data_IF_862577931649
#
_entry.id   IF_862577931649
#
_cell.length_a   1.000
_cell.length_b   1.000
_cell.length_c   1.000
_cell.angle_alpha   90.00
_cell.angle_beta   90.00
_cell.angle_gamma   90.00
#
_symmetry.space_group_name_H-M   'P 1'
#
loop_
_entity.id
_entity.type
_entity.pdbx_description
1 polymer ?
#
# COMPACT_ATOMS: atom_id res chain seq x y z
N UNK A 1 68.80 39.24 -5.53
CA UNK A 1 67.49 39.57 -5.62
C UNK A 1 66.64 39.06 -4.89
N UNK A 2 66.55 40.04 -4.14
CA UNK A 2 64.45 40.12 -3.60
C UNK A 2 64.10 38.31 -2.71
N UNK A 3 63.71 38.74 -1.67
CA UNK A 3 63.27 39.58 -1.34
C UNK A 3 62.00 39.18 -0.06
N UNK A 4 62.06 39.72 1.16
CA UNK A 4 60.37 39.07 1.92
C UNK A 4 60.28 38.69 3.03
N UNK A 5 60.67 38.74 4.34
CA UNK A 5 59.63 38.42 5.20
C UNK A 5 59.70 36.94 6.25
N UNK A 6 59.97 37.05 7.25
CA UNK A 6 59.80 36.70 8.75
C UNK A 6 58.67 37.37 9.56
N UNK A 7 57.57 36.61 9.53
CA UNK A 7 56.25 36.88 11.14
C UNK A 7 56.59 36.44 11.92
N UNK A 8 56.94 36.51 13.21
CA UNK A 8 56.82 36.10 14.50
C UNK A 8 55.65 35.78 15.07
N UNK A 9 55.24 35.13 15.20
CA UNK A 9 54.20 34.54 16.49
C UNK A 9 54.36 34.15 17.45
N UNK A 10 54.23 34.93 18.24
CA UNK A 10 54.35 34.82 19.84
C UNK A 10 53.21 33.83 20.63
N UNK A 11 53.46 32.38 20.69
CA UNK A 11 52.36 31.42 21.71
C UNK A 11 52.43 32.50 23.06
N UNK A 12 52.16 33.09 23.80
CA UNK A 12 51.88 32.83 25.06
C UNK A 12 50.50 32.18 25.40
N UNK A 13 51.07 31.48 26.86
CA UNK A 13 50.32 30.25 27.41
C UNK A 13 48.94 30.70 27.84
N UNK A 14 47.83 30.20 27.94
CA UNK A 14 46.51 30.94 28.46
C UNK A 14 46.62 31.07 30.07
N UNK A 15 46.57 32.16 30.50
CA UNK A 15 46.16 32.72 31.37
C UNK A 15 44.77 31.88 31.97
N UNK A 16 44.78 31.64 33.79
CA UNK A 16 43.55 30.74 34.18
C UNK A 16 42.53 31.74 34.04
N UNK A 17 41.25 31.62 33.83
CA UNK A 17 40.30 32.23 33.99
C UNK A 17 39.72 32.14 35.38
N UNK A 18 39.69 33.39 35.88
CA UNK A 18 38.69 33.13 36.68
C UNK A 18 37.53 32.14 37.08
N UNK A 19 37.51 31.72 38.12
CA UNK A 19 36.45 30.57 38.25
C UNK A 19 34.63 32.29 38.70
N UNK A 20 34.14 32.22 37.74
CA UNK A 20 33.07 32.98 38.05
C UNK A 20 32.01 31.78 38.74
N UNK A 21 31.62 32.68 39.66
CA UNK A 21 30.75 31.59 40.39
C UNK A 21 28.80 31.53 39.48
N UNK A 22 28.89 30.54 38.82
CA UNK A 22 27.72 30.15 38.41
C UNK A 22 26.91 30.00 39.47
N UNK A 23 25.54 30.87 39.28
CA UNK A 23 24.80 30.64 40.43
C UNK A 23 24.35 29.11 40.41
N UNK A 24 24.16 28.60 41.45
CA UNK A 24 23.61 27.22 41.75
C UNK A 24 22.38 26.98 40.84
N UNK A 25 22.32 26.12 40.08
CA UNK A 25 20.93 24.80 40.62
C UNK A 25 19.52 25.45 40.00
N UNK A 26 19.08 25.24 38.84
CA UNK A 26 17.54 25.07 38.67
C UNK A 26 16.16 24.82 39.77
N UNK A 27 15.78 26.12 39.88
CA UNK A 27 14.53 25.88 41.42
C UNK A 27 13.63 26.18 40.12
N UNK A 28 12.90 24.42 40.07
CA UNK A 28 11.62 24.59 39.10
C UNK A 28 10.45 25.12 40.05
N UNK A 29 9.85 26.47 40.03
CA UNK A 29 8.70 26.77 40.98
C UNK A 29 7.54 26.10 39.74
N UNK A 30 6.85 25.43 40.88
CA UNK A 30 5.17 24.98 40.50
C UNK A 30 4.41 26.49 40.03
N UNK A 31 4.64 26.91 38.72
CA UNK A 31 3.73 28.22 39.06
C UNK A 31 2.21 27.75 38.87
N UNK A 32 1.83 28.86 40.28
CA UNK A 32 -0.02 28.59 40.29
C UNK A 32 -0.20 28.11 41.23
N UNK A 33 0.45 27.50 42.17
CA UNK A 33 0.19 26.84 43.60
C UNK A 33 0.27 28.09 44.75
N UNK A 34 -0.80 28.25 45.59
CA UNK A 34 -1.18 29.18 46.60
C UNK A 34 -0.57 28.43 48.07
N UNK A 35 0.17 28.77 48.94
CA UNK A 35 0.55 28.53 50.21
C UNK A 35 -1.00 28.57 50.75
N UNK A 36 -0.79 27.49 51.53
CA UNK A 36 -2.29 27.21 52.54
C UNK A 36 -2.08 27.69 53.80
N UNK A 37 -1.26 28.34 54.22
CA UNK A 37 -0.33 29.15 55.09
C UNK A 37 -0.51 30.68 55.09
N UNK A 38 0.03 30.86 54.40
CA UNK A 38 0.09 32.42 53.98
C UNK A 38 -0.28 32.81 52.53
N UNK A 39 -1.27 32.28 51.69
CA UNK A 39 -1.69 32.93 50.63
C UNK A 39 -0.93 33.36 49.56
N UNK A 40 0.35 33.40 49.72
CA UNK A 40 1.27 33.46 48.61
C UNK A 40 0.98 33.00 47.28
N UNK A 41 1.09 32.90 46.01
CA UNK A 41 1.18 32.96 44.93
C UNK A 41 2.28 32.29 44.46
N UNK A 42 3.11 31.06 44.21
CA UNK A 42 4.68 30.93 43.23
C UNK A 42 5.89 31.11 44.30
N UNK A 43 5.27 31.18 45.48
CA UNK A 43 6.29 31.02 46.57
C UNK A 43 7.21 29.73 47.19
N UNK A 44 6.25 28.89 46.25
CA UNK A 44 6.68 27.26 46.56
C UNK A 44 7.83 26.53 45.86
N UNK A 45 8.85 26.44 46.76
CA UNK A 45 10.30 25.90 45.97
C UNK A 45 10.32 24.60 46.19
N UNK A 46 10.88 23.60 45.12
CA UNK A 46 11.61 22.45 45.56
C UNK A 46 13.08 22.36 46.10
N UNK A 47 12.93 21.82 48.02
CA UNK A 47 14.43 21.33 48.29
C UNK A 47 14.51 19.92 48.15
N UNK A 48 15.32 19.91 47.72
CA UNK A 48 15.58 18.32 47.24
C UNK A 48 16.15 17.95 48.10
N UNK A 49 17.17 19.00 49.53
CA UNK A 49 18.09 18.48 50.33
C UNK A 49 17.01 17.85 51.75
N UNK A 50 15.61 18.52 51.82
CA UNK A 50 14.71 17.78 52.46
C UNK A 50 13.67 16.95 52.03
N UNK A 51 13.68 16.90 50.34
CA UNK A 51 12.93 16.38 49.78
C UNK A 51 11.28 16.56 49.77
N UNK A 52 11.06 17.98 50.35
CA UNK A 52 9.97 18.46 50.38
C UNK A 52 9.74 19.90 49.42
N UNK A 53 8.75 20.07 49.29
CA UNK A 53 7.54 21.14 49.11
C UNK A 53 8.28 22.77 50.05
N UNK A 54 8.71 23.69 50.06
CA UNK A 54 8.50 24.36 51.05
C UNK A 54 7.73 25.90 50.49
N UNK A 55 7.66 26.68 51.42
CA UNK A 55 6.90 28.11 50.78
C UNK A 55 8.19 28.94 51.41
N UNK A 56 9.05 29.82 50.30
CA UNK A 56 9.52 30.63 51.12
C UNK A 56 9.10 31.54 51.52
N UNK A 57 7.79 31.60 51.49
CA UNK A 57 7.61 33.52 52.56
C UNK A 57 7.40 33.10 53.99
N UNK A 58 6.76 31.57 54.26
CA UNK A 58 6.62 31.52 55.81
C UNK A 58 6.94 30.54 56.08
N UNK A 59 7.59 29.77 55.48
CA UNK A 59 8.44 28.36 55.53
C UNK A 59 8.18 26.83 55.69
N UNK A 60 6.50 26.90 55.59
CA UNK A 60 5.55 26.09 55.88
C UNK A 60 6.05 24.91 54.84
N UNK A 61 5.91 23.89 55.16
CA UNK A 61 5.98 22.51 54.32
C UNK A 61 4.65 22.26 53.70
N UNK A 62 4.85 22.38 52.57
CA UNK A 62 3.11 22.31 51.69
C UNK A 62 3.51 20.57 51.48
N UNK A 63 4.20 19.98 50.97
CA UNK A 63 3.79 18.20 50.34
C UNK A 63 5.46 17.68 51.49
N UNK A 64 5.43 16.92 51.86
CA UNK A 64 6.04 16.05 52.47
C UNK A 64 6.79 14.72 51.97
N UNK A 65 7.19 14.77 50.68
CA UNK A 65 7.65 13.66 49.97
C UNK A 65 7.28 14.19 48.32
N UNK A 66 8.53 14.53 47.74
CA UNK A 66 8.96 14.83 46.41
C UNK A 66 8.24 13.98 45.73
N UNK A 67 7.90 13.71 44.73
CA UNK A 67 7.56 12.55 44.30
C UNK A 67 8.44 12.46 42.87
N UNK A 68 9.34 11.91 42.84
CA UNK A 68 10.19 12.02 41.54
C UNK A 68 9.95 11.33 40.66
N UNK A 69 9.90 11.23 39.56
CA UNK A 69 9.20 10.37 38.27
C UNK A 69 10.35 9.53 37.55
N UNK A 70 11.90 10.43 37.88
CA UNK A 70 12.63 9.12 37.42
C UNK A 70 13.29 7.99 38.50
N UNK A 71 13.52 7.36 37.57
CA UNK A 71 13.88 5.35 37.83
C UNK A 71 15.07 5.82 38.59
N UNK A 72 15.53 5.30 40.04
CA UNK A 72 16.86 5.29 40.11
C UNK A 72 17.18 3.71 40.62
N UNK A 73 18.16 3.43 40.62
CA UNK A 73 18.80 1.99 40.46
C UNK A 73 20.18 2.14 41.71
N UNK A 74 19.57 1.42 42.57
CA UNK A 74 20.92 0.90 43.13
C UNK A 74 21.55 -0.24 43.20
N UNK A 75 22.79 -0.50 43.28
CA UNK A 75 23.22 -1.45 43.03
C UNK A 75 24.15 -2.19 44.33
N UNK A 76 23.42 -3.48 43.84
CA UNK A 76 23.12 -4.38 45.11
C UNK A 76 24.95 -5.22 45.34
N UNK A 77 25.32 -5.00 46.39
CA UNK A 77 27.09 -5.63 46.55
C UNK A 77 26.97 -6.97 45.92
N UNK A 78 26.06 -7.57 44.97
CA UNK A 78 26.36 -8.42 44.12
C UNK A 78 26.64 -8.57 42.28
N UNK A 79 27.07 -6.93 42.35
CA UNK A 79 27.02 -5.88 41.13
C UNK A 79 25.41 -6.09 40.30
N UNK A 80 24.26 -6.76 40.69
CA UNK A 80 23.47 -6.45 40.08
C UNK A 80 22.41 -5.13 40.54
N UNK A 81 22.35 -4.16 39.55
CA UNK A 81 21.28 -2.81 40.27
C UNK A 81 19.99 -3.34 40.38
N UNK A 82 19.35 -2.67 41.18
CA UNK A 82 17.74 -3.45 41.45
C UNK A 82 17.20 -1.58 41.29
N UNK A 83 16.19 -1.74 40.62
CA UNK A 83 15.46 -0.06 40.43
C UNK A 83 14.91 -0.24 42.33
N UNK A 84 14.90 1.33 42.38
CA UNK A 84 14.21 1.52 43.55
C UNK A 84 12.89 2.36 42.85
N UNK A 85 11.57 2.12 43.74
CA UNK A 85 10.88 2.26 43.47
C UNK A 85 9.27 1.45 43.39
N UNK A 86 8.10 1.37 44.24
CA UNK A 86 7.25 0.83 44.27
C UNK A 86 6.30 1.35 43.20
N UNK A 87 5.80 0.20 42.04
CA UNK A 87 4.98 0.88 41.15
C UNK A 87 3.48 0.76 41.51
N UNK A 88 3.07 2.11 41.47
CA UNK A 88 1.74 2.56 41.70
C UNK A 88 0.45 2.44 40.56
N UNK A 89 -0.44 0.99 40.57
CA UNK A 89 -0.97 1.36 39.44
C UNK A 89 -2.20 1.61 39.77
N UNK A 90 -2.61 3.13 39.05
CA UNK A 90 -4.07 3.59 39.59
C UNK A 90 -5.50 3.05 39.59
N UNK A 91 -5.94 3.11 40.82
CA UNK A 91 -6.69 1.81 41.74
C UNK A 91 -8.29 2.06 40.84
N UNK A 92 -8.74 2.91 39.53
CA UNK A 92 -9.72 2.87 39.04
C UNK A 92 -9.18 1.96 37.55
N UNK A 93 -8.41 1.08 37.56
CA UNK A 93 -8.51 0.45 36.40
C UNK A 93 -8.69 -1.31 36.91
N UNK A 94 -9.97 -1.34 37.37
CA UNK A 94 -9.94 -2.69 37.51
C UNK A 94 -9.83 -3.60 35.98
N UNK A 95 -9.57 -4.35 36.00
CA UNK A 95 -8.91 -5.28 35.28
C UNK A 95 -10.56 -5.83 34.50
N UNK A 96 -10.45 -5.21 32.85
CA UNK A 96 -11.14 -6.10 31.79
C UNK A 96 -10.15 -5.86 30.87
N UNK A 97 -8.92 -5.68 30.93
CA UNK A 97 -8.16 -5.58 30.01
C UNK A 97 -7.05 -6.69 29.92
N UNK A 98 -7.12 -8.04 30.10
CA UNK A 98 -6.17 -9.16 30.37
C UNK A 98 -6.21 -9.91 29.17
N UNK A 99 -7.33 -9.74 28.15
CA UNK A 99 -6.85 -10.08 26.54
C UNK A 99 -6.02 -9.40 25.83
N UNK A 100 -6.34 -8.22 25.77
CA UNK A 100 -5.63 -7.14 25.11
C UNK A 100 -4.25 -6.97 25.45
N UNK A 101 -3.64 -7.86 26.39
CA UNK A 101 -2.27 -7.57 26.57
C UNK A 101 -1.29 -8.79 26.45
N UNK A 102 -2.19 -9.82 25.96
CA UNK A 102 -1.20 -11.03 26.01
C UNK A 102 -1.11 -10.68 24.14
N UNK A 103 -2.55 -11.01 23.59
CA UNK A 103 -2.46 -10.28 22.17
C UNK A 103 -1.85 -9.01 21.78
N UNK A 104 -1.59 -8.16 22.12
CA UNK A 104 -0.92 -6.82 22.01
C UNK A 104 0.26 -7.07 22.65
N UNK A 105 1.27 -7.96 22.99
CA UNK A 105 2.29 -8.26 23.10
C UNK A 105 2.76 -9.11 22.17
N UNK A 106 1.87 -10.42 21.79
CA UNK A 106 2.66 -11.31 20.65
C UNK A 106 2.54 -10.48 19.61
N UNK A 107 1.33 -9.69 19.38
CA UNK A 107 1.41 -9.05 17.79
C UNK A 107 2.76 -7.81 17.70
N UNK A 108 3.07 -7.42 18.71
CA UNK A 108 4.29 -6.77 18.45
C UNK A 108 5.33 -7.28 18.51
N UNK A 109 5.74 -8.47 19.19
CA UNK A 109 7.02 -9.67 18.70
C UNK A 109 6.54 -9.83 17.30
N UNK A 110 5.44 -10.35 16.88
CA UNK A 110 5.31 -10.74 15.58
C UNK A 110 5.96 -9.40 14.58
N UNK A 111 5.29 -8.18 14.61
CA UNK A 111 5.53 -7.23 13.76
C UNK A 111 7.07 -6.92 14.18
N UNK A 112 7.90 -6.68 15.21
CA UNK A 112 8.95 -6.46 14.98
C UNK A 112 10.08 -7.81 14.47
N UNK A 113 9.78 -9.10 14.32
CA UNK A 113 10.13 -10.40 14.01
C UNK A 113 10.17 -10.00 12.13
N UNK A 114 8.92 -9.99 11.86
CA UNK A 114 8.40 -9.69 10.71
C UNK A 114 9.42 -8.43 9.96
N UNK A 115 9.81 -6.93 10.66
CA UNK A 115 10.62 -6.05 10.26
C UNK A 115 11.81 -6.27 10.15
N UNK A 116 12.56 -7.21 11.31
CA UNK A 116 13.97 -7.46 11.26
C UNK A 116 14.52 -8.60 10.46
N UNK A 117 13.44 -9.66 10.01
CA UNK A 117 13.50 -10.31 9.00
C UNK A 117 13.48 -9.66 7.35
N UNK A 118 12.85 -8.52 7.19
CA UNK A 118 12.77 -7.96 5.83
C UNK A 118 13.92 -7.38 5.46
N UNK A 119 15.21 -7.41 4.71
CA UNK A 119 16.12 -6.66 4.62
C UNK A 119 16.23 -5.23 3.48
N UNK A 120 16.89 -4.22 4.79
CA UNK A 120 16.29 -2.68 4.23
C UNK A 120 15.11 -2.26 5.20
N UNK A 121 14.33 -3.19 6.22
CA UNK A 121 13.61 -2.57 7.18
C UNK A 121 13.88 -2.49 8.09
N UNK A 122 15.50 -2.67 8.70
CA UNK A 122 16.12 -2.76 9.98
C UNK A 122 16.64 -1.06 10.18
N UNK A 123 16.46 -0.14 8.86
CA UNK A 123 17.50 0.86 9.27
C UNK A 123 16.03 1.76 9.19
N UNK A 124 14.87 1.12 9.32
CA UNK A 124 13.68 2.76 9.42
C UNK A 124 12.54 1.60 10.66
N UNK A 125 13.18 2.18 12.15
CA UNK A 125 12.29 2.27 12.96
C UNK A 125 10.50 3.03 12.99
N UNK A 126 10.53 4.04 12.48
CA UNK A 126 9.19 4.57 11.89
C UNK A 126 8.16 3.44 11.26
N UNK A 127 8.83 2.63 10.47
CA UNK A 127 7.72 1.70 9.72
C UNK A 127 7.09 0.90 10.85
N UNK A 128 8.22 0.30 11.76
CA UNK A 128 7.71 -0.97 12.75
C UNK A 128 6.54 -0.01 13.48
N UNK A 129 7.27 1.31 13.97
CA UNK A 129 6.35 2.17 15.03
C UNK A 129 5.06 2.52 14.93
N UNK A 130 4.69 2.64 13.30
CA UNK A 130 3.74 3.02 12.35
C UNK A 130 3.04 1.24 12.16
N UNK A 131 3.29 0.54 12.01
CA UNK A 131 2.75 -1.05 11.95
C UNK A 131 2.03 -1.33 13.49
N UNK A 132 3.10 -1.03 14.63
CA UNK A 132 2.36 -1.19 15.92
C UNK A 132 1.74 -0.23 16.50
N UNK A 133 1.42 0.84 16.07
CA UNK A 133 0.32 2.07 15.54
C UNK A 133 -1.25 1.41 15.12
N UNK A 134 -0.85 1.01 14.23
CA UNK A 134 -1.94 0.44 13.49
C UNK A 134 -2.48 -0.59 13.97
N UNK A 135 -1.61 -1.66 14.39
CA UNK A 135 -2.03 -2.54 15.30
C UNK A 135 -3.05 -2.64 16.30
N UNK A 136 -2.49 -1.64 17.15
CA UNK A 136 -2.87 -1.08 18.11
C UNK A 136 -4.65 -1.00 17.88
N UNK A 137 -4.82 0.04 16.38
CA UNK A 137 -5.96 0.01 16.54
C UNK A 137 -6.66 -0.90 16.11
N UNK A 138 -6.29 -1.47 15.39
CA UNK A 138 -7.02 -2.85 14.86
C UNK A 138 -7.52 -3.48 15.82
N UNK A 139 -6.83 -4.27 16.97
CA UNK A 139 -7.21 -4.73 18.43
C UNK A 139 -8.51 -3.63 18.87
N UNK A 140 -8.25 -2.53 18.85
CA UNK A 140 -9.81 -1.74 19.51
C UNK A 140 -10.21 -1.71 18.63
N UNK A 141 -10.56 -2.00 17.34
CA UNK A 141 -11.93 -2.32 16.29
C UNK A 141 -12.29 -3.84 16.26
N UNK A 142 -11.32 -5.03 17.13
CA UNK A 142 -11.97 -6.09 17.27
C UNK A 142 -11.31 -7.32 16.09
N UNK A 143 -10.25 -6.45 15.17
CA UNK A 143 -10.50 -6.78 13.77
C UNK A 143 -9.67 -8.59 13.51
N UNK A 144 -8.98 -8.76 15.03
CA UNK A 144 -8.41 -10.41 15.54
C UNK A 144 -9.32 -11.31 15.28
N UNK A 145 -10.39 -11.18 15.16
CA UNK A 145 -11.11 -12.43 15.65
C UNK A 145 -11.48 -13.18 14.50
N UNK A 146 -11.36 -14.30 14.19
CA UNK A 146 -11.87 -15.47 12.82
C UNK A 146 -9.95 -15.18 12.49
N UNK A 147 -8.92 -14.30 12.53
CA UNK A 147 -7.55 -14.40 12.01
C UNK A 147 -6.47 -14.96 12.72
N UNK A 148 -5.60 -15.57 11.79
CA UNK A 148 -4.61 -16.03 12.59
C UNK A 148 -3.86 -14.16 13.36
N UNK A 149 -3.43 -13.93 14.01
CA UNK A 149 -2.29 -12.52 14.63
C UNK A 149 -1.24 -12.63 13.61
N UNK A 150 -0.82 -13.48 13.18
CA UNK A 150 0.59 -13.70 12.17
C UNK A 150 0.07 -12.86 10.73
N UNK A 151 -1.05 -13.20 10.49
CA UNK A 151 -1.58 -12.61 9.06
C UNK A 151 -2.42 -11.25 9.30
N UNK A 152 -3.03 -10.56 10.55
CA UNK A 152 -2.81 -9.53 10.90
C UNK A 152 -1.96 -8.55 11.08
N UNK A 153 -0.68 -9.10 11.68
CA UNK A 153 0.63 -8.50 11.91
C UNK A 153 1.16 -8.07 10.36
N UNK A 154 1.10 -9.07 10.17
CA UNK A 154 1.85 -9.14 8.63
C UNK A 154 1.32 -7.79 7.71
N UNK A 155 0.00 -7.86 7.43
CA UNK A 155 -0.93 -6.84 6.61
C UNK A 155 -0.88 -5.50 7.18
N UNK A 156 -0.74 -5.33 9.22
CA UNK A 156 0.02 -4.15 9.15
C UNK A 156 0.99 -3.56 8.97
N UNK A 157 2.13 -4.69 8.85
CA UNK A 157 3.65 -4.10 8.50
C UNK A 157 3.22 -3.33 6.79
N UNK A 158 2.46 -4.44 6.01
CA UNK A 158 2.04 -3.80 4.86
C UNK A 158 1.75 -2.75 4.74
N UNK A 159 0.36 -2.54 5.36
CA UNK A 159 0.18 -1.04 5.27
C UNK A 159 0.93 -0.14 5.55
N UNK A 160 1.19 0.26 6.72
CA UNK A 160 2.61 0.53 7.10
C UNK A 160 3.94 0.97 5.89
N UNK A 161 4.47 0.09 5.10
CA UNK A 161 5.26 0.73 4.07
C UNK A 161 4.59 1.25 3.15
N UNK A 162 3.62 0.96 2.91
CA UNK A 162 3.13 1.51 1.69
C UNK A 162 2.06 2.99 2.18
N UNK A 163 2.28 3.03 3.48
CA UNK A 163 1.98 4.89 3.97
C UNK A 163 3.14 5.23 3.70
N UNK A 164 4.49 5.24 4.17
CA UNK A 164 5.64 5.46 4.65
C UNK A 164 6.10 5.79 3.37
N UNK A 165 6.31 5.00 2.04
CA UNK A 165 6.76 5.67 0.53
C UNK A 165 7.97 4.89 0.55
N UNK A 166 8.71 4.28 1.80
CA UNK A 166 10.01 4.54 2.16
C UNK A 166 11.02 3.31 1.57
N UNK A 167 10.26 2.49 1.10
CA UNK A 167 10.71 0.68 0.51
C UNK A 167 9.68 0.09 -0.81
N UNK A 168 10.73 -0.18 -1.06
CA UNK A 168 9.97 -0.90 -2.48
C UNK A 168 9.80 -2.60 -1.89
N UNK A 169 9.05 -2.64 -1.44
CA UNK A 169 8.69 -4.17 -0.66
C UNK A 169 7.32 -4.40 -1.54
N UNK A 170 7.34 -5.81 -1.98
CA UNK A 170 6.27 -6.43 -2.95
C UNK A 170 5.27 -7.00 -1.71
N UNK A 171 4.23 -7.06 -2.26
CA UNK A 171 3.26 -8.07 -1.11
C UNK A 171 3.84 -9.38 -0.97
N UNK A 172 4.29 -9.59 -2.06
CA UNK A 172 5.06 -11.37 -1.89
C UNK A 172 5.96 -11.24 -1.38
N UNK A 173 6.64 -10.37 -0.64
CA UNK A 173 8.10 -10.35 -0.11
C UNK A 173 7.56 -10.93 1.51
N UNK A 174 6.45 -9.85 1.95
CA UNK A 174 5.94 -10.14 3.20
C UNK A 174 4.94 -11.45 3.46
N UNK A 175 3.99 -11.99 2.56
CA UNK A 175 3.58 -13.36 2.00
C UNK A 175 4.50 -14.41 2.73
N UNK A 176 5.96 -14.59 1.90
CA UNK A 176 6.93 -15.68 1.73
C UNK A 176 7.59 -15.68 3.09
N UNK A 177 7.50 -14.66 3.47
CA UNK A 177 8.56 -14.71 5.20
C UNK A 177 7.05 -15.45 6.49
N UNK A 178 5.43 -15.57 5.90
CA UNK A 178 4.82 -16.04 6.19
C UNK A 178 4.23 -17.25 6.19
N UNK A 179 4.59 -17.60 5.16
CA UNK A 179 4.24 -18.65 4.38
C UNK A 179 2.56 -18.68 4.17
N UNK A 180 1.81 -17.09 3.62
CA UNK A 180 0.87 -17.45 3.35
C UNK A 180 0.50 -16.95 2.48
N UNK A 181 -1.15 -17.59 1.62
CA UNK A 181 -1.33 -16.92 0.78
C UNK A 181 -1.87 -15.64 0.01
N UNK A 182 -0.48 -15.72 -0.69
CA UNK A 182 -0.59 -13.43 -1.07
C UNK A 182 -1.99 -12.97 -1.32
N UNK A 183 -3.18 -13.97 -2.00
CA UNK A 183 -4.76 -13.01 -2.00
C UNK A 183 -5.21 -13.09 -0.91
N UNK A 184 -4.70 -14.35 0.61
CA UNK A 184 -5.48 -13.79 2.02
C UNK A 184 -4.81 -12.69 2.73
N UNK A 185 -3.46 -12.55 2.00
CA UNK A 185 -2.76 -11.27 2.91
C UNK A 185 -3.37 -10.48 2.50
N UNK A 186 -3.81 -9.63 0.67
CA UNK A 186 -3.93 -8.51 0.09
C UNK A 186 -5.48 -8.39 0.31
N UNK A 187 -6.48 -9.38 1.41
CA UNK A 187 -8.12 -8.88 1.23
C UNK A 187 -7.85 -9.09 2.76
N UNK A 188 -6.66 -9.22 3.48
CA UNK A 188 -6.69 -9.23 5.24
C UNK A 188 -6.58 -7.56 5.33
N UNK A 189 -5.07 -7.42 3.99
CA UNK A 189 -4.85 -5.87 4.11
C UNK A 189 -5.89 -4.62 3.87
N UNK A 190 -6.54 -5.36 2.86
CA UNK A 190 -7.35 -4.07 2.55
C UNK A 190 -8.62 -3.84 2.96
N UNK A 191 -9.24 -5.25 3.91
CA UNK A 191 -10.39 -5.24 5.00
C UNK A 191 -9.54 -4.21 6.30
N UNK A 192 -8.64 -4.29 6.70
CA UNK A 192 -7.62 -3.79 7.55
C UNK A 192 -7.76 -2.13 7.18
N UNK A 193 -7.67 -1.77 6.21
CA UNK A 193 -7.67 -0.30 5.84
C UNK A 193 -8.64 0.04 5.93
N UNK A 194 -9.54 -0.33 5.62
CA UNK A 194 -10.96 -0.17 5.69
C UNK A 194 -11.80 0.05 6.79
N UNK A 195 -11.80 -0.54 7.92
CA UNK A 195 -11.51 -0.89 8.83
C UNK A 195 -10.97 0.07 10.20
N UNK A 196 -10.08 0.49 9.89
CA UNK A 196 -8.87 1.37 10.64
C UNK A 196 -8.98 2.62 10.26
N UNK A 197 -9.50 2.63 8.73
CA UNK A 197 -9.59 3.93 8.23
C UNK A 197 -8.49 4.90 7.72
N UNK A 198 -8.06 3.54 7.33
CA UNK A 198 -6.15 4.35 7.19
C UNK A 198 -5.88 4.57 5.92
N UNK A 199 -5.29 5.85 5.05
CA UNK A 199 -4.97 5.62 3.79
C UNK A 199 -4.00 4.84 3.27
N UNK A 200 -4.49 4.31 2.07
CA UNK A 200 -3.44 3.40 1.54
C UNK A 200 -3.04 4.14 -0.08
N UNK A 201 -2.06 4.66 -0.10
CA UNK A 201 -2.09 5.46 -1.31
C UNK A 201 -1.27 4.71 -2.21
N UNK A 202 -1.23 4.89 -4.00
CA UNK A 202 -1.05 4.33 -4.88
C UNK A 202 0.41 4.30 -4.87
N UNK A 203 1.12 2.85 -5.06
CA UNK A 203 2.60 2.90 -5.23
C UNK A 203 2.78 3.28 -6.85
N UNK A 204 3.90 4.16 -6.11
CA UNK A 204 4.72 4.55 -7.55
C UNK A 204 6.19 3.39 -7.96
N UNK A 205 5.81 2.83 -9.52
CA UNK A 205 6.52 2.01 -9.48
C UNK A 205 8.01 2.30 -9.39
N UNK A 206 8.69 3.91 -9.74
CA UNK A 206 10.25 4.28 -8.95
C UNK A 206 10.39 3.71 -7.90
N UNK A 207 9.88 3.43 -6.63
CA UNK A 207 10.24 2.72 -5.42
C UNK A 207 10.88 1.47 -6.04
N UNK A 208 10.63 0.56 -6.43
CA UNK A 208 10.93 -0.56 -7.04
C UNK A 208 12.30 -0.79 -7.47
N UNK A 209 12.77 0.17 -8.67
CA UNK A 209 13.47 -0.22 -9.38
C UNK A 209 15.41 0.39 -8.12
N UNK A 210 15.41 1.21 -7.26
CA UNK A 210 16.36 0.79 -6.44
C UNK A 210 16.47 -0.50 -6.11
N UNK A 211 15.50 -1.15 -5.48
CA UNK A 211 15.40 -2.30 -4.45
C UNK A 211 16.35 -3.55 -6.20
N UNK A 212 15.67 -3.00 -7.20
CA UNK A 212 15.91 -4.54 -8.12
C UNK A 212 17.13 -4.29 -8.77
N UNK A 213 17.44 -2.77 -8.68
CA UNK A 213 18.81 -2.53 -9.43
C UNK A 213 20.31 -3.06 -8.97
N UNK A 214 19.83 -2.99 -7.20
CA UNK A 214 20.97 -3.27 -5.95
C UNK A 214 20.71 -4.92 -5.76
N UNK A 215 19.94 -5.48 -6.19
CA UNK A 215 19.80 -7.18 -6.42
C UNK A 215 20.12 -7.81 -7.68
N UNK A 216 20.01 -6.96 -8.51
CA UNK A 216 21.13 -7.00 -9.89
C UNK A 216 22.49 -6.69 -10.21
N UNK A 217 23.10 -5.99 -9.27
CA UNK A 217 24.27 -5.55 -8.97
C UNK A 217 25.19 -5.69 -10.51
N UNK A 218 24.72 -4.01 -11.12
CA UNK A 218 25.12 -3.58 -12.39
C UNK A 218 26.13 -3.26 -12.44
N UNK A 219 27.21 -3.37 -11.31
CA UNK A 219 28.10 -2.44 -10.49
C UNK A 219 28.90 -1.24 -10.77
N UNK A 220 29.55 -0.49 -11.89
CA UNK A 220 29.96 0.18 -11.64
C UNK A 220 28.71 1.76 -13.07
N UNK A 221 28.13 0.78 -13.67
CA UNK A 221 26.93 1.17 -14.54
C UNK A 221 25.47 1.44 -13.84
N UNK A 222 25.52 0.89 -12.10
CA UNK A 222 24.10 0.74 -11.69
C UNK A 222 23.23 2.06 -11.74
N UNK A 223 23.99 3.49 -11.24
CA UNK A 223 23.70 5.02 -11.22
C UNK A 223 22.97 5.28 -12.49
N UNK A 224 23.56 4.79 -13.68
CA UNK A 224 23.07 5.66 -14.96
C UNK A 224 22.08 4.85 -15.76
N UNK A 225 22.00 3.09 -15.58
CA UNK A 225 20.39 2.09 -15.58
C UNK A 225 19.57 2.81 -14.55
N UNK A 226 19.95 2.67 -13.48
CA UNK A 226 18.82 3.08 -12.48
C UNK A 226 17.95 4.63 -12.99
N UNK A 227 18.86 5.77 -13.57
CA UNK A 227 18.09 6.81 -13.83
C UNK A 227 17.58 6.63 -15.04
N UNK A 228 17.90 5.98 -16.50
CA UNK A 228 17.20 5.85 -17.64
C UNK A 228 16.23 5.15 -17.22
N UNK A 229 16.03 3.49 -16.28
CA UNK A 229 14.91 3.18 -16.31
C UNK A 229 13.83 4.51 -15.54
N UNK A 230 14.18 5.19 -14.55
CA UNK A 230 12.91 5.80 -13.68
C UNK A 230 12.52 7.04 -15.12
N UNK A 231 13.35 7.21 -15.80
CA UNK A 231 13.23 7.96 -17.06
C UNK A 231 11.34 7.18 -17.94
N UNK A 232 12.39 6.38 -18.17
CA UNK A 232 11.46 4.96 -18.64
C UNK A 232 9.99 4.66 -17.78
N UNK A 233 10.09 5.17 -16.80
CA UNK A 233 8.99 4.13 -16.32
C UNK A 233 7.86 5.88 -16.40
N UNK A 234 8.36 6.84 -16.17
CA UNK A 234 7.88 8.34 -15.89
C UNK A 234 7.19 8.05 -17.62
N UNK A 235 8.19 7.84 -19.00
CA UNK A 235 7.31 7.84 -20.06
C UNK A 235 6.57 6.47 -20.62
N UNK A 236 6.42 5.41 -19.58
CA UNK A 236 5.33 4.59 -19.74
C UNK A 236 4.02 4.75 -19.07
N UNK A 237 4.24 5.79 -18.42
CA UNK A 237 2.71 6.54 -17.38
C UNK A 237 2.40 7.46 -18.50
N UNK A 238 3.03 8.17 -19.25
CA UNK A 238 2.12 9.11 -19.98
C UNK A 238 1.89 8.46 -21.55
N UNK A 239 2.52 7.35 -22.17
CA UNK A 239 2.45 6.33 -22.97
C UNK A 239 1.15 5.34 -22.22
N UNK A 240 0.46 5.32 -21.57
CA UNK A 240 -0.91 4.65 -20.75
C UNK A 240 -0.53 2.97 -20.36
N UNK A 241 0.91 2.54 -20.86
CA UNK A 241 1.42 1.30 -20.22
C UNK A 241 1.20 0.85 -19.33
N UNK A 242 1.22 1.83 -17.96
CA UNK A 242 1.01 1.53 -16.55
C UNK A 242 -0.31 0.98 -16.02
N UNK A 243 -1.40 2.24 -16.81
CA UNK A 243 -2.58 1.85 -15.80
C UNK A 243 -3.03 0.93 -15.80
N UNK A 244 -3.41 0.40 -14.62
CA UNK A 244 -4.43 -0.49 -14.25
C UNK A 244 -3.84 -2.07 -14.29
N UNK A 245 -2.64 -1.75 -14.26
CA UNK A 245 -1.40 -3.01 -14.25
C UNK A 245 -0.60 -3.41 -13.22
N UNK A 246 -0.04 -4.46 -13.05
CA UNK A 246 0.91 -4.73 -11.67
C UNK A 246 2.33 -3.46 -11.95
N UNK A 247 2.67 -3.03 -10.71
CA UNK A 247 4.12 -1.94 -11.11
C UNK A 247 4.99 -3.08 -11.36
N UNK A 248 5.20 -4.24 -10.66
CA UNK A 248 6.50 -4.84 -10.91
C UNK A 248 6.71 -5.29 -12.47
N UNK A 249 5.92 -5.92 -13.11
CA UNK A 249 6.01 -6.08 -14.59
C UNK A 249 6.58 -4.88 -14.89
N UNK A 250 6.36 -3.88 -15.13
CA UNK A 250 6.85 -2.32 -15.63
C UNK A 250 8.21 -2.14 -15.03
N UNK A 251 8.57 -2.06 -13.85
CA UNK A 251 9.51 -2.21 -14.00
C UNK A 251 10.42 -3.01 -14.09
N UNK A 252 10.01 -5.01 -14.06
CA UNK A 252 11.24 -5.26 -14.89
C UNK A 252 11.26 -5.36 -16.28
N UNK A 253 10.31 -4.30 -16.94
CA UNK A 253 10.27 -4.11 -18.28
C UNK A 253 11.13 -2.86 -18.66
N UNK A 254 10.94 -2.47 -17.99
CA UNK A 254 11.88 -0.97 -17.94
C UNK A 254 13.64 -0.91 -17.15
N UNK A 255 13.47 -2.14 -16.23
CA UNK A 255 15.45 -1.93 -16.13
C UNK A 255 15.73 -3.08 -17.79
N UNK A 256 15.26 -4.04 -18.22
CA UNK A 256 15.55 -4.56 -19.46
C UNK A 256 16.01 -4.02 -20.14
N UNK A 257 15.13 -3.16 -20.63
CA UNK A 257 15.41 -2.07 -21.94
C UNK A 257 16.34 -1.13 -21.50
N UNK A 258 16.89 -0.94 -20.19
CA UNK A 258 17.73 0.51 -19.54
C UNK A 258 19.09 -0.41 -19.81
N UNK A 259 18.85 -1.68 -19.08
CA UNK A 259 20.38 -2.79 -19.42
C UNK A 259 20.74 -2.69 -20.90
N UNK A 260 19.65 -2.92 -21.83
CA UNK A 260 19.84 -2.89 -23.13
C UNK A 260 20.63 -1.52 -24.16
N UNK A 261 19.76 -0.03 -23.56
CA UNK A 261 20.06 0.75 -23.78
C UNK A 261 21.99 0.92 -23.71
N UNK A 262 21.93 0.67 -22.48
CA UNK A 262 23.32 1.22 -21.59
C UNK A 262 24.88 -0.09 -22.31
N UNK A 263 24.13 -1.25 -23.72
CA UNK A 263 24.88 -2.39 -23.60
C UNK A 263 25.05 -3.87 -22.57
N UNK A 264 24.25 -3.53 -21.86
CA UNK A 264 24.48 -4.60 -20.64
C UNK A 264 23.48 -5.83 -21.00
N UNK A 265 23.83 -7.10 -21.27
CA UNK A 265 23.27 -8.25 -21.72
C UNK A 265 22.66 -8.69 -20.17
N UNK A 266 21.24 -8.64 -19.76
CA UNK A 266 21.04 -9.34 -18.93
C UNK A 266 20.37 -10.49 -18.95
N UNK A 267 19.98 -11.72 -18.48
CA UNK A 267 19.48 -12.94 -18.89
C UNK A 267 17.83 -12.39 -17.84
N UNK A 268 17.20 -12.72 -18.83
CA UNK A 268 15.82 -12.90 -18.37
C UNK A 268 15.60 -13.63 -17.47
N UNK A 269 15.73 -14.67 -17.17
CA UNK A 269 15.73 -15.54 -15.37
C UNK A 269 16.04 -15.00 -14.56
N UNK A 270 17.34 -13.96 -14.57
CA UNK A 270 17.60 -12.75 -13.25
C UNK A 270 16.92 -12.22 -13.13
N UNK A 271 16.11 -11.54 -14.32
CA UNK A 271 15.07 -10.34 -13.33
C UNK A 271 13.78 -10.75 -13.19
N UNK A 272 13.44 -11.89 -13.73
CA UNK A 272 12.43 -12.69 -13.36
C UNK A 272 12.15 -13.10 -11.96
N UNK A 273 13.40 -14.02 -11.40
CA UNK A 273 13.77 -13.57 -10.12
C UNK A 273 13.76 -12.76 -9.14
N UNK A 274 14.21 -11.46 -9.87
CA UNK A 274 14.38 -10.33 -9.01
C UNK A 274 12.85 -9.42 -8.88
N UNK A 275 12.38 -9.48 -9.72
CA UNK A 275 10.75 -8.64 -10.08
C UNK A 275 9.48 -9.71 -9.37
N UNK A 276 9.88 -11.36 -9.35
CA UNK A 276 8.79 -12.15 -9.54
C UNK A 276 7.53 -12.23 -9.88
N UNK A 277 7.81 -11.77 -11.35
CA UNK A 277 7.16 -12.10 -12.41
C UNK A 277 6.67 -13.27 -13.30
N UNK A 278 6.20 -13.98 -13.73
CA UNK A 278 6.26 -14.48 -15.17
C UNK A 278 6.90 -14.03 -16.56
N UNK A 279 7.29 -15.11 -17.12
CA UNK A 279 8.23 -14.47 -18.11
C UNK A 279 7.24 -14.07 -19.35
N UNK A 280 5.82 -14.40 -19.29
CA UNK A 280 4.93 -14.10 -20.27
C UNK A 280 4.64 -12.58 -20.49
N UNK A 281 4.35 -12.16 -19.02
CA UNK A 281 4.26 -10.88 -18.29
C UNK A 281 5.04 -9.58 -18.87
N UNK A 282 6.02 -9.88 -18.04
CA UNK A 282 7.48 -8.95 -18.99
C UNK A 282 7.67 -8.95 -20.39
N UNK A 283 7.39 -10.26 -21.17
CA UNK A 283 7.15 -9.43 -22.68
C UNK A 283 5.87 -9.40 -23.37
N UNK A 284 4.94 -9.23 -22.94
CA UNK A 284 3.60 -8.68 -23.22
C UNK A 284 3.69 -7.32 -22.77
N UNK A 285 4.53 -6.43 -21.57
CA UNK A 285 5.15 -5.09 -21.74
C UNK A 285 6.11 -4.56 -22.66
N UNK A 286 6.88 -5.17 -22.75
CA UNK A 286 7.69 -5.42 -23.99
C UNK A 286 7.48 -5.35 -25.11
N UNK A 287 6.50 -5.51 -25.77
CA UNK A 287 5.58 -6.33 -26.78
C UNK A 287 5.19 -4.80 -26.99
N UNK A 288 4.30 -4.17 -25.90
CA UNK A 288 3.42 -2.98 -26.06
C UNK A 288 4.44 -1.91 -26.11
N UNK A 289 5.64 -1.61 -25.50
CA UNK A 289 6.59 -0.94 -25.85
C UNK A 289 6.74 -0.90 -27.13
N UNK A 290 7.20 -1.80 -27.82
CA UNK A 290 7.51 -2.19 -29.36
C UNK A 290 6.60 -1.30 -30.20
N UNK A 291 5.44 -0.98 -29.98
CA UNK A 291 4.50 -0.34 -30.70
C UNK A 291 4.32 0.87 -30.31
N UNK A 292 4.85 1.30 -29.13
CA UNK A 292 4.97 3.23 -29.28
C UNK A 292 5.64 3.65 -30.06
N UNK A 293 5.48 4.92 -29.95
CA UNK A 293 6.88 5.81 -30.80
C UNK A 293 8.27 5.62 -30.57
N UNK A 294 8.21 5.69 -29.22
CA UNK A 294 9.78 4.90 -28.70
C UNK A 294 10.40 3.99 -29.42
N UNK A 295 9.83 3.51 -30.22
CA UNK A 295 10.72 1.99 -30.03
C UNK A 295 11.19 2.14 -31.73
N UNK A 296 10.46 3.66 -32.65
CA UNK A 296 11.21 3.63 -34.15
C UNK A 296 12.30 4.44 -34.15
N UNK A 297 12.90 4.78 -33.25
CA UNK A 297 14.45 5.48 -32.35
C UNK A 297 15.34 4.37 -32.46
N UNK A 298 16.48 4.23 -32.82
CA UNK A 298 17.22 3.36 -32.90
C UNK A 298 17.81 3.69 -31.33
N UNK A 299 18.56 2.58 -30.48
CA UNK A 299 18.95 1.90 -29.65
C UNK A 299 20.26 2.63 -29.40
N UNK A 300 21.23 3.22 -30.20
CA UNK A 300 22.30 4.11 -30.09
C UNK A 300 21.15 6.19 -29.72
N UNK A 301 20.54 5.97 -30.66
CA UNK A 301 20.18 7.39 -30.57
C UNK A 301 19.23 7.62 -29.67
N UNK A 302 18.35 6.69 -28.72
CA UNK A 302 18.39 6.84 -27.27
C UNK A 302 18.96 6.72 -26.26
N UNK A 303 20.54 6.34 -26.26
CA UNK A 303 22.06 6.61 -25.74
C UNK A 303 22.30 7.76 -25.64
N UNK A 304 22.38 8.48 -26.98
CA UNK A 304 22.97 9.70 -26.98
C UNK A 304 21.99 10.59 -26.87
N UNK A 305 20.51 10.62 -27.01
CA UNK A 305 19.77 11.90 -26.78
C UNK A 305 18.62 11.37 -25.72
N UNK A 306 18.43 11.17 -24.34
CA UNK A 306 17.60 11.22 -23.53
C UNK A 306 16.80 11.56 -22.99
N UNK A 307 16.23 12.69 -24.32
CA UNK A 307 15.69 13.87 -24.02
C UNK A 307 14.39 13.27 -24.73
N UNK A 308 14.82 12.21 -25.84
CA UNK A 308 13.68 11.73 -26.36
C UNK A 308 13.11 10.86 -25.43
N UNK A 309 13.17 10.58 -24.56
CA UNK A 309 12.84 9.71 -23.71
C UNK A 309 11.14 10.11 -22.89
N UNK A 310 11.70 11.34 -22.94
CA UNK A 310 11.01 12.95 -22.28
C UNK A 310 9.38 13.31 -22.82
N UNK A 311 10.28 13.37 -24.25
CA UNK A 311 9.25 13.72 -25.30
C UNK A 311 7.68 13.00 -24.95
N UNK A 312 6.63 13.80 -25.28
CA UNK A 312 5.42 13.38 -25.00
C UNK A 312 4.74 12.50 -26.54
N UNK A 313 4.71 11.33 -26.20
CA UNK A 313 3.57 10.78 -27.79
C UNK A 313 2.01 10.36 -27.26
N UNK A 314 1.71 11.18 -27.67
CA UNK A 314 -0.08 11.36 -27.81
C UNK A 314 -0.90 9.87 -27.73
N UNK A 315 -0.52 9.25 -27.01
CA UNK A 315 -0.76 7.04 -27.53
C UNK A 315 -2.04 7.28 -27.18
N UNK A 316 -3.37 6.39 -27.23
CA UNK A 316 -4.14 5.60 -26.97
C UNK A 316 -3.96 4.54 -25.49
N UNK A 317 -4.04 4.43 -24.31
CA UNK A 317 -4.19 2.92 -23.73
C UNK A 317 -4.37 1.65 -24.79
N UNK A 318 -3.68 0.44 -24.13
CA UNK A 318 -3.76 0.24 -25.23
C UNK A 318 -5.08 -0.86 -24.97
N UNK A 319 -5.98 -1.07 -23.83
CA UNK A 319 -7.52 -1.32 -23.95
C UNK A 319 -8.21 -0.51 -25.46
N UNK A 320 -8.22 0.74 -25.17
CA UNK A 320 -8.51 1.01 -26.37
C UNK A 320 -7.90 1.14 -27.71
N UNK A 321 -6.69 0.87 -27.92
CA UNK A 321 -6.39 0.28 -28.95
C UNK A 321 -6.64 -1.33 -29.66
N UNK A 322 -6.54 -2.14 -28.50
CA UNK A 322 -7.45 -3.96 -28.88
C UNK A 322 -8.74 -3.51 -29.16
N UNK A 323 -9.81 -2.59 -28.66
CA UNK A 323 -11.15 -1.98 -28.87
C UNK A 323 -11.75 -1.83 -30.25
N UNK A 324 -10.57 -0.46 -30.69
CA UNK A 324 -10.48 -0.04 -32.34
C UNK A 324 -10.51 -1.12 -33.04
N UNK A 325 -8.95 -1.62 -32.91
CA UNK A 325 -8.70 -2.76 -33.64
C UNK A 325 -9.80 -4.26 -33.69
N UNK A 326 -10.62 -4.49 -32.58
CA UNK A 326 -12.10 -5.40 -32.78
C UNK A 326 -13.10 -4.90 -33.32
N UNK A 327 -13.19 -3.79 -33.25
CA UNK A 327 -14.10 -2.98 -34.00
C UNK A 327 -13.94 -2.88 -35.40
N UNK A 328 -12.79 -2.52 -35.69
CA UNK A 328 -12.17 -2.43 -37.56
C UNK A 328 -12.24 -4.19 -38.03
N UNK A 329 -12.08 -5.10 -37.11
CA UNK A 329 -11.93 -6.94 -37.94
C UNK A 329 -13.48 -6.66 -37.53
N UNK A 330 -14.54 -6.33 -36.80
CA UNK A 330 -15.93 -6.81 -37.05
C UNK A 330 -16.54 -5.71 -38.01
N UNK A 331 -16.10 -4.59 -37.93
CA UNK A 331 -16.75 -4.10 -39.35
C UNK A 331 -16.25 -4.32 -40.62
N UNK A 332 -15.01 -5.21 -40.51
CA UNK A 332 -14.44 -5.78 -41.86
C UNK A 332 -15.07 -6.99 -42.33
N UNK A 333 -15.64 -7.99 -41.34
CA UNK A 333 -16.48 -9.49 -41.47
C UNK A 333 -17.82 -8.55 -41.79
N UNK A 334 -17.92 -7.46 -40.83
CA UNK A 334 -19.60 -7.15 -41.36
C UNK A 334 -19.81 -7.13 -43.12
N UNK A 335 -18.52 -6.12 -43.90
CA UNK A 335 -18.47 -5.89 -45.50
C UNK A 335 -18.09 -7.37 -45.99
N UNK A 336 -17.69 -8.00 -45.35
CA UNK A 336 -17.49 -9.42 -46.50
C UNK A 336 -18.74 -10.10 -46.21
N UNK A 337 -19.39 -10.23 -45.56
CA UNK A 337 -20.85 -10.71 -45.72
C UNK A 337 -22.02 -9.94 -46.06
N UNK A 338 -21.66 -9.20 -46.52
CA UNK A 338 -22.52 -8.19 -47.86
C UNK A 338 -22.18 -8.82 -49.22
N UNK A 339 -21.15 -9.46 -49.83
CA UNK A 339 -21.31 -10.35 -51.09
C UNK A 339 -21.68 -12.05 -50.53
N UNK A 340 -23.51 -12.39 -50.34
CA UNK A 340 -23.68 -13.48 -50.72
C UNK A 340 -23.55 -14.10 -52.22
N UNK A 341 -22.66 -14.52 -52.74
CA UNK A 341 -23.10 -15.60 -53.72
C UNK A 341 -23.29 -17.26 -53.07
N UNK A 342 -24.45 -17.24 -52.93
CA UNK A 342 -25.44 -18.08 -52.61
C UNK A 342 -25.55 -19.45 -53.74
N UNK A 343 -24.69 -20.03 -53.43
CA UNK A 343 -24.75 -21.35 -54.06
C UNK A 343 -25.21 -22.81 -52.93
N UNK A 344 -26.44 -22.47 -52.79
CA UNK A 344 -26.68 -23.65 -52.22
C UNK A 344 -26.83 -25.17 -52.80
N UNK A 345 -25.68 -26.24 -52.44
CA UNK A 345 -26.37 -27.78 -52.04
C UNK A 345 -25.26 -28.10 -51.42
N UNK A 346 -25.33 -28.43 -49.73
CA UNK A 346 -24.49 -29.76 -49.53
C UNK A 346 -25.77 -30.80 -48.75
N UNK A 347 -25.82 -31.55 -49.31
CA UNK A 347 -26.43 -33.03 -48.89
C UNK A 347 -25.57 -33.76 -47.36
N UNK A 348 -26.30 -34.27 -46.89
CA UNK A 348 -26.30 -34.81 -45.01
C UNK A 348 -25.42 -35.87 -44.83
N UNK A 349 -24.31 -35.84 -45.89
CA UNK A 349 -22.87 -36.77 -45.54
C UNK A 349 -21.50 -36.54 -45.01
N UNK A 350 -21.24 -35.05 -44.36
CA UNK A 350 -20.27 -34.74 -43.68
C UNK A 350 -20.15 -34.34 -42.72
N UNK A 351 -20.74 -35.77 -41.49
CA UNK A 351 -20.24 -35.91 -40.35
C UNK A 351 -19.26 -36.35 -39.63
N UNK A 352 -17.96 -36.59 -40.38
CA UNK A 352 -16.68 -37.02 -40.79
C UNK A 352 -15.71 -36.35 -40.94
N UNK A 353 -15.37 -35.21 -39.67
CA UNK A 353 -14.55 -34.64 -39.38
C UNK A 353 -14.16 -33.97 -38.27
N UNK A 354 -14.19 -34.42 -36.87
CA UNK A 354 -13.69 -34.22 -35.54
C UNK A 354 -12.79 -33.53 -35.44
N UNK A 355 -11.77 -33.74 -36.26
CA UNK A 355 -10.60 -33.09 -35.71
C UNK A 355 -10.54 -31.27 -36.75
N UNK A 356 -11.52 -30.96 -37.13
CA UNK A 356 -11.82 -29.41 -37.66
C UNK A 356 -12.62 -28.87 -36.37
N UNK A 357 -12.56 -29.13 -35.30
CA UNK A 357 -13.16 -29.04 -34.32
C UNK A 357 -11.87 -27.80 -33.34
N UNK A 358 -10.36 -28.04 -33.89
CA UNK A 358 -9.27 -27.02 -33.48
C UNK A 358 -9.23 -26.07 -34.51
N UNK A 359 -9.87 -25.07 -33.51
CA UNK A 359 -10.26 -23.98 -34.88
C UNK A 359 -8.58 -22.76 -34.97
N UNK A 360 -8.40 -23.25 -36.07
CA UNK A 360 -7.30 -22.28 -36.57
C UNK A 360 -7.22 -21.03 -35.68
N UNK A 361 -6.10 -20.46 -35.90
CA UNK A 361 -5.72 -19.41 -35.06
C UNK A 361 -6.60 -17.85 -35.48
N UNK A 362 -6.59 -18.10 -36.69
CA UNK A 362 -7.41 -17.33 -37.54
C UNK A 362 -9.38 -17.31 -37.52
N UNK A 363 -9.55 -18.47 -37.49
CA UNK A 363 -10.99 -18.82 -36.77
C UNK A 363 -11.30 -18.77 -35.39
N UNK A 364 -10.07 -18.47 -34.79
CA UNK A 364 -10.52 -17.96 -33.10
C UNK A 364 -10.67 -16.58 -33.22
N UNK A 365 -10.36 -15.80 -34.03
CA UNK A 365 -9.90 -14.44 -33.90
C UNK A 365 -11.82 -14.15 -34.58
N UNK A 366 -11.88 -14.68 -36.00
CA UNK A 366 -13.31 -14.48 -36.43
C UNK A 366 -14.32 -14.37 -35.18
N UNK A 367 -14.30 -15.74 -34.89
CA UNK A 367 -15.51 -16.17 -33.58
C UNK A 367 -15.19 -15.03 -32.58
N UNK A 368 -14.56 -14.90 -32.05
CA UNK A 368 -13.80 -13.76 -30.77
C UNK A 368 -14.68 -12.18 -31.08
N UNK A 369 -13.89 -11.76 -32.93
CA UNK A 369 -14.60 -10.52 -32.84
C UNK A 369 -16.45 -11.06 -33.29
N UNK A 370 -16.96 -11.67 -33.85
CA UNK A 370 -18.75 -11.52 -33.67
C UNK A 370 -18.66 -11.76 -32.38
N UNK A 371 -18.54 -12.73 -31.41
CA UNK A 371 -18.81 -12.70 -29.88
C UNK A 371 -18.47 -11.03 -29.36
N UNK A 372 -18.14 -10.51 -29.91
CA UNK A 372 -17.43 -9.04 -29.31
C UNK A 372 -18.51 -8.33 -29.64
N UNK A 373 -18.89 -8.40 -31.11
CA UNK A 373 -20.40 -7.46 -31.71
C UNK A 373 -21.45 -7.96 -31.43
N UNK A 374 -21.69 -9.09 -31.17
CA UNK A 374 -23.34 -9.79 -30.36
C UNK A 374 -23.17 -9.25 -28.90
N UNK A 375 -22.25 -9.18 -28.48
CA UNK A 375 -22.17 -8.54 -26.55
C UNK A 375 -22.27 -7.58 -26.80
N UNK A 376 -21.61 -6.59 -27.56
CA UNK A 376 -21.69 -5.16 -27.61
C UNK A 376 -22.67 -4.78 -28.13
N UNK A 377 -23.97 -5.06 -29.14
CA UNK A 377 -25.28 -4.69 -29.36
C UNK A 377 -25.92 -5.12 -28.57
N UNK A 378 -26.00 -6.34 -27.03
CA UNK A 378 -26.51 -6.64 -26.40
C UNK A 378 -26.10 -5.58 -24.61
N UNK A 379 -25.10 -5.37 -24.84
CA UNK A 379 -24.72 -4.20 -23.69
C UNK A 379 -25.47 -2.90 -24.27
N UNK A 380 -25.71 -2.35 -25.65
CA UNK A 380 -26.46 -1.24 -25.76
C UNK A 380 -27.59 -1.06 -25.20
N UNK A 381 -28.04 -2.45 -25.08
CA UNK A 381 -30.00 -2.82 -24.97
C UNK A 381 -30.24 -2.88 -23.78
N UNK A 382 -29.19 -3.21 -22.88
CA UNK A 382 -29.43 -3.27 -21.11
C UNK A 382 -29.66 -1.17 -20.92
N UNK A 383 -30.70 -1.53 -19.85
CA UNK A 383 -31.34 -0.34 -19.82
C UNK A 383 -29.72 0.43 -18.84
N UNK A 384 -29.34 1.93 -19.17
CA UNK A 384 -28.71 2.74 -18.47
C UNK A 384 -29.27 2.96 -17.08
N UNK A 385 -28.94 1.97 -16.18
CA UNK A 385 -29.23 2.87 -14.97
C UNK A 385 -28.45 3.72 -14.30
N UNK A 386 -29.31 5.10 -14.76
CA UNK A 386 -28.17 6.73 -14.19
C UNK A 386 -28.39 7.66 -14.94
N UNK A 387 -29.88 7.57 -15.04
CA UNK A 387 -30.61 9.22 -15.39
C UNK A 387 -31.60 9.36 -14.14
N UNK A 388 -31.42 10.29 -13.13
CA UNK A 388 -32.49 10.83 -11.99
C UNK A 388 -33.09 11.40 -12.99
N UNK A 389 -34.17 11.33 -13.41
CA UNK A 389 -35.47 11.79 -13.96
C UNK A 389 -35.96 12.42 -12.80
N UNK A 390 -35.24 13.88 -12.78
CA UNK A 390 -36.32 15.27 -12.13
C UNK A 390 -37.83 15.08 -12.95
N UNK A 391 -39.04 14.61 -12.22
CA UNK A 391 -40.57 14.57 -12.95
C UNK A 391 -40.67 16.37 -12.30
N UNK A 392 -40.57 17.20 -13.45
CA UNK A 392 -41.32 18.54 -13.55
C UNK A 392 -42.76 18.38 -13.54
N UNK A 393 -43.22 18.46 -12.35
CA UNK A 393 -44.92 18.78 -12.12
C UNK A 393 -45.59 20.25 -13.06
N UNK A 394 -46.01 19.71 -13.87
CA UNK A 394 -47.07 20.71 -14.75
C UNK A 394 -48.13 20.56 -14.39
N UNK A 395 -48.68 21.32 -13.74
CA UNK A 395 -50.18 21.50 -13.37
C UNK A 395 -50.92 21.39 -14.54
N UNK A 396 -52.10 21.05 -13.82
CA UNK A 396 -53.50 21.54 -15.06
C UNK A 396 -55.16 21.28 -13.72
N UNK A 397 -55.17 22.10 -13.45
CA UNK A 397 -56.68 22.57 -12.68
C UNK A 397 -58.01 22.33 -13.60
N UNK A 398 -58.89 22.02 -13.41
CA UNK A 398 -59.92 21.84 -12.31
C UNK A 398 -61.27 20.72 -12.47
N UNK A 399 -62.19 20.36 -11.59
CA UNK A 399 -63.11 20.94 -11.30
C UNK A 399 -64.24 19.69 -10.65
N UNK A 400 -64.75 19.72 -8.89
CA UNK A 400 -65.78 19.28 -8.47
C UNK A 400 -65.98 18.27 -8.62
N UNK A 401 -66.58 17.68 -7.70
CA UNK A 401 -67.74 17.84 -6.79
C UNK A 401 -67.76 16.98 -5.18
N UNK A 402 -68.14 17.34 -4.26
CA UNK A 402 -67.55 17.11 -2.73
C UNK A 402 -68.81 15.48 -3.00
N UNK A 403 -68.98 14.27 -1.83
CA UNK A 403 -69.49 13.87 -0.95
C UNK A 403 -69.00 13.08 0.63
N UNK A 404 -69.11 13.42 1.45
CA UNK A 404 -68.43 13.00 3.05
C UNK A 404 -68.87 11.45 3.02
N UNK A 405 -68.37 10.90 3.31
CA UNK A 405 -68.41 9.52 4.75
C UNK A 405 -67.42 8.60 5.16
N UNK A 406 -67.12 8.40 6.47
CA UNK A 406 -66.11 7.46 7.04
C UNK A 406 -65.90 6.05 6.89
N UNK A 407 -64.26 6.07 7.04
CA UNK A 407 -64.01 4.53 7.92
C UNK A 407 -62.76 4.60 8.11
N UNK A 408 -61.57 4.24 9.03
CA UNK A 408 -60.64 4.00 9.38
C UNK A 408 -60.27 2.74 9.46
N UNK A 409 -59.22 2.62 8.72
CA UNK A 409 -58.10 1.15 9.15
C UNK A 409 -56.72 1.67 8.62
N UNK A 410 -56.03 0.77 9.83
CA UNK A 410 -54.78 0.99 10.78
C UNK A 410 -54.12 0.08 10.01
N UNK A 411 -52.77 0.19 9.28
CA UNK A 411 -52.25 -0.88 8.51
C UNK A 411 -50.87 -1.34 9.13
N UNK A 412 -50.42 -2.24 9.71
CA UNK A 412 -49.86 -3.01 10.46
C UNK A 412 -49.05 -3.87 8.87
N UNK A 413 -47.66 -3.25 8.89
CA UNK A 413 -46.87 -4.03 8.09
C UNK A 413 -45.95 -5.28 8.39
N UNK A 414 -46.57 -6.12 7.49
CA UNK A 414 -45.79 -7.48 8.12
C UNK A 414 -44.71 -7.76 6.66
N UNK A 415 -43.72 -8.21 6.93
CA UNK A 415 -42.32 -8.45 6.99
C UNK A 415 -42.12 -9.84 5.37
N UNK A 416 -41.99 -9.06 4.52
CA UNK A 416 -41.47 -10.01 3.66
C UNK A 416 -40.08 -11.20 3.42
N UNK A 417 -39.67 -12.33 4.03
CA UNK A 417 -38.59 -12.73 3.82
C UNK A 417 -38.80 -13.23 2.12
N UNK A 418 -37.68 -13.04 1.69
CA UNK A 418 -36.73 -13.54 0.51
C UNK A 418 -36.16 -15.19 0.83
N UNK A 419 -36.33 -16.05 0.33
CA UNK A 419 -35.40 -17.54 0.60
C UNK A 419 -34.61 -17.10 -0.29
N UNK A 420 -33.29 -17.19 -0.18
CA UNK A 420 -31.88 -17.78 -0.99
C UNK A 420 -31.51 -19.33 -1.02
N UNK A 421 -32.24 -20.08 -1.99
CA UNK A 421 -32.15 -21.50 -2.44
C UNK A 421 -30.16 -21.59 -3.12
N UNK A 422 -29.33 -21.96 -2.22
CA UNK A 422 -28.46 -22.63 -2.67
C UNK A 422 -28.44 -23.73 -3.19
N UNK A 423 -27.58 -24.39 -4.24
CA UNK A 423 -27.65 -25.15 -5.21
C UNK A 423 -25.87 -25.41 -5.22
N UNK A 424 -25.36 -26.56 -4.54
CA UNK A 424 -23.99 -26.47 -4.38
C UNK A 424 -23.55 -27.82 -5.14
N UNK A 425 -23.36 -27.75 -6.54
CA UNK A 425 -22.95 -28.95 -7.02
C UNK A 425 -21.35 -29.35 -6.52
N UNK A 426 -21.32 -30.56 -6.38
CA UNK A 426 -20.09 -31.39 -5.63
C UNK A 426 -19.37 -32.21 -6.52
N UNK A 427 -18.61 -32.43 -6.78
CA UNK A 427 -17.88 -33.41 -7.82
C UNK A 427 -17.06 -33.96 -6.97
N UNK A 428 -17.32 -35.31 -6.90
CA UNK A 428 -16.79 -36.50 -6.42
C UNK A 428 -16.39 -37.67 -7.22
N UNK A 429 -15.49 -37.78 -7.93
CA UNK A 429 -15.17 -38.89 -8.23
C UNK A 429 -14.43 -40.08 -7.75
N UNK A 430 -15.14 -40.88 -7.60
CA UNK A 430 -14.46 -42.43 -7.54
C UNK A 430 -13.98 -43.15 -8.53
N UNK A 431 -12.77 -43.93 -7.99
CA UNK A 431 -11.60 -44.51 -9.16
C UNK A 431 -12.05 -45.97 -8.99
N UNK A 432 -12.39 -46.55 -9.75
CA UNK A 432 -12.99 -48.39 -9.78
C UNK A 432 -11.74 -48.83 -10.80
N UNK A 433 -11.66 -49.79 -10.09
CA UNK A 433 -10.65 -51.24 -10.85
C UNK A 433 -11.29 -51.84 -11.89
N UNK A 434 -10.68 -52.27 -13.14
CA UNK A 434 -10.75 -53.45 -13.91
C UNK A 434 -9.39 -53.67 -14.12
N UNK A 435 -9.09 -55.30 -13.69
CA UNK A 435 -8.19 -55.98 -14.29
C UNK A 435 -8.88 -56.81 -15.47
N UNK A 436 -8.06 -56.70 -16.62
CA UNK A 436 -7.43 -58.21 -17.16
C UNK A 436 -6.57 -57.96 -18.20
#
# INVERSE_FOLDING_TARGET
MDNFSFEKVKISPPIPKSFSNKPSQYQMSKRGQTCKNCGAIGTIIEDNSQGAYTCTNCGAIVQGSILINEVDFTEMSNGNSSRNGQFVVAPSQKQNYSTSTQSSIEGKARIQTICDSLPRLDNQPDVCDLAERIFKKALHERFIRGRTIEIVAAACVYVAIRQKKSTGYLLVDVADHIDCGVFELAQTAKRLSECVNESMPVIDPTLYIDRFTDELKFGRAAPEIKETAIQLIRRFDRDWIQTGRKPAGICGAAIMLAAKVHGIDLSKDVILKCARVCSSTINKRLREVAKTELAKNSINELRENQDIIKEEAQELPPAMQIKKELEEIAQNIAKKEKEPEIVETFSDDELKDVDNLILNEEETEKRSALFYTMYKSKLNQLPKDGQTSRRKKKGQEFSNTRTEDDEGVEVEGEELRLHDDDELMSDGGGFDDMGL
#
